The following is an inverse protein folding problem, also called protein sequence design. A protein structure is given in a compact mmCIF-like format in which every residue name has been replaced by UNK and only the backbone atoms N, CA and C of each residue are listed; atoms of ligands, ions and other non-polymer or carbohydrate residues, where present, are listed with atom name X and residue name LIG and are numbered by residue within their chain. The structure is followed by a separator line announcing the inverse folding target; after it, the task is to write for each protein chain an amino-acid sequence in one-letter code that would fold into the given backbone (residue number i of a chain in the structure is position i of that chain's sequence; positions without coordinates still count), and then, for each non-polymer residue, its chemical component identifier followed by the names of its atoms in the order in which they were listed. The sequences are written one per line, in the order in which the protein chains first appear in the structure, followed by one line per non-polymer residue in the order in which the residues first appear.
data_IF_001640734807
#
_entry.id   IF_001640734807
#
_cell.length_a   1.000
_cell.length_b   1.000
_cell.length_c   1.000
_cell.angle_alpha   90.00
_cell.angle_beta   90.00
_cell.angle_gamma   90.00
#
_symmetry.space_group_name_H-M   'P 1'
#
loop_
_entity.id
_entity.type
_entity.pdbx_description
1 polymer ?
#
# COMPACT_ATOMS: atom_id res chain seq x y z
N UNK A 1 2.07 -22.88 -2.72
CA UNK A 1 3.18 -21.88 -3.20
C UNK A 1 3.09 -22.16 -4.81
N UNK A 2 3.81 -23.55 -5.10
CA UNK A 2 4.15 -23.44 -6.51
C UNK A 2 3.07 -23.61 -7.43
N UNK A 3 1.50 -23.96 -7.43
CA UNK A 3 0.97 -24.21 -8.19
C UNK A 3 -0.12 -22.55 -8.59
N UNK A 4 -0.21 -21.56 -7.46
CA UNK A 4 -0.10 -20.23 -7.62
C UNK A 4 0.64 -19.77 -8.34
N UNK A 5 2.23 -19.90 -8.58
CA UNK A 5 3.43 -19.44 -9.26
C UNK A 5 3.03 -19.94 -10.53
N UNK A 6 2.24 -20.67 -11.35
CA UNK A 6 2.06 -20.98 -12.62
C UNK A 6 0.32 -19.97 -12.80
N UNK A 7 -0.27 -19.14 -11.67
CA UNK A 7 -1.07 -18.31 -12.51
C UNK A 7 -0.81 -17.20 -13.25
N UNK A 8 -2.06 -17.09 -14.40
CA UNK A 8 -1.68 -16.10 -15.39
C UNK A 8 -1.76 -14.17 -14.81
N UNK A 9 -2.41 -14.21 -13.85
CA UNK A 9 -2.48 -13.16 -13.37
C UNK A 9 -1.92 -13.10 -11.45
N UNK A 10 -1.63 -12.05 -11.54
CA UNK A 10 -0.86 -11.42 -10.08
C UNK A 10 -0.86 -10.61 -9.61
N UNK A 11 -1.14 -10.14 -8.01
CA UNK A 11 -1.39 -9.21 -7.20
C UNK A 11 -0.09 -9.07 -6.16
N UNK A 12 0.39 -8.08 -6.34
CA UNK A 12 1.66 -7.49 -5.41
C UNK A 12 1.39 -6.54 -4.54
N UNK A 13 1.37 -6.63 -3.38
CA UNK A 13 0.63 -5.89 -2.19
C UNK A 13 1.66 -5.56 -1.50
N UNK A 14 1.99 -4.38 -1.06
CA UNK A 14 2.98 -4.11 -0.04
C UNK A 14 2.91 -2.65 0.20
N UNK A 15 4.05 -1.92 0.84
CA UNK A 15 4.35 -0.91 1.78
C UNK A 15 6.00 -0.04 1.01
N UNK A 16 6.48 -1.14 0.62
CA UNK A 16 8.11 -0.72 -0.09
C UNK A 16 8.21 -0.44 -1.67
N UNK A 17 8.67 0.79 -1.39
CA UNK A 17 8.29 1.20 -2.57
C UNK A 17 9.52 0.95 -3.57
N UNK A 18 10.68 0.93 -2.96
CA UNK A 18 11.73 0.18 -3.92
C UNK A 18 11.57 -0.88 -3.81
N UNK A 19 10.98 -1.65 -3.58
CA UNK A 19 10.01 -3.73 -4.13
C UNK A 19 9.46 -3.34 -5.14
N UNK A 20 8.29 -2.21 -5.19
CA UNK A 20 7.57 -2.29 -5.95
C UNK A 20 8.11 -1.16 -7.29
N UNK A 21 9.48 -0.48 -7.49
CA UNK A 21 9.59 -0.46 -8.79
C UNK A 21 10.53 -1.51 -9.13
N UNK A 22 10.82 -2.07 -8.78
CA UNK A 22 11.42 -3.63 -9.44
C UNK A 22 10.15 -4.34 -10.22
N UNK A 23 9.12 -4.38 -9.25
CA UNK A 23 7.81 -4.82 -10.37
C UNK A 23 7.52 -4.12 -11.25
N UNK A 24 7.33 -2.64 -11.17
CA UNK A 24 6.81 -1.63 -12.27
C UNK A 24 7.05 -2.28 -13.50
N UNK A 25 8.26 -2.58 -14.39
CA UNK A 25 8.39 -2.66 -15.75
C UNK A 25 7.57 -3.93 -16.26
N UNK A 26 6.67 -4.78 -15.14
CA UNK A 26 5.80 -6.14 -15.41
C UNK A 26 4.14 -6.03 -14.96
N UNK A 27 4.49 -4.36 -14.28
CA UNK A 27 3.04 -4.06 -13.94
C UNK A 27 2.26 -3.60 -14.95
N UNK A 28 0.84 -4.27 -15.08
CA UNK A 28 0.19 -3.55 -16.16
C UNK A 28 -1.06 -2.63 -15.12
N UNK A 29 -1.45 -3.07 -13.70
CA UNK A 29 -2.37 -1.96 -13.43
C UNK A 29 -1.67 -1.91 -11.80
N UNK A 30 -1.47 0.01 -11.71
CA UNK A 30 -1.21 0.18 -10.65
C UNK A 30 -2.03 0.37 -9.55
N UNK A 31 -2.35 -0.05 -8.50
CA UNK A 31 -3.42 0.72 -7.42
C UNK A 31 -3.06 1.49 -6.21
N UNK A 32 -2.86 2.43 -5.94
CA UNK A 32 -2.18 3.37 -5.15
C UNK A 32 -3.37 3.48 -4.27
N UNK A 33 -3.64 3.20 -3.12
CA UNK A 33 -4.00 3.50 -1.73
C UNK A 33 -3.75 4.96 -1.20
N UNK A 34 -4.46 5.63 -0.60
CA UNK A 34 -3.83 7.04 -0.56
C UNK A 34 -5.01 7.60 0.54
N UNK A 35 -5.51 6.50 1.85
CA UNK A 35 -6.46 6.39 2.74
C UNK A 35 -5.78 7.95 3.67
N UNK A 36 -6.59 8.37 4.76
CA UNK A 36 -5.97 9.71 5.32
C UNK A 36 -4.79 8.81 6.60
N UNK A 37 -4.06 8.90 6.83
CA UNK A 37 -3.10 8.67 8.29
C UNK A 37 -3.70 8.58 9.21
N UNK A 38 -4.94 9.18 9.71
CA UNK A 38 -5.68 9.74 10.74
C UNK A 38 -6.68 7.90 11.06
N UNK A 39 -7.05 7.66 9.63
CA UNK A 39 -7.73 6.39 9.34
C UNK A 39 -6.64 5.27 9.49
N UNK A 40 -5.68 4.96 9.20
CA UNK A 40 -4.49 3.99 9.12
C UNK A 40 -4.13 3.58 10.55
N UNK A 41 -3.96 4.63 11.38
CA UNK A 41 -3.92 4.82 12.62
C UNK A 41 -4.82 4.12 13.68
N UNK A 42 -6.40 4.45 13.31
CA UNK A 42 -7.24 3.92 14.22
C UNK A 42 -7.60 2.67 13.78
N UNK A 43 -7.44 2.36 12.63
CA UNK A 43 -7.46 0.91 12.23
C UNK A 43 -6.11 -0.09 12.70
N UNK A 44 -5.03 0.66 12.81
CA UNK A 44 -3.72 0.19 13.78
C UNK A 44 -4.14 -0.06 15.35
N UNK A 45 -5.09 0.65 15.74
CA UNK A 45 -5.32 1.24 17.39
C UNK A 45 -6.02 -0.50 17.56
N UNK A 46 -7.03 -0.42 17.17
CA UNK A 46 -7.95 -1.41 16.67
C UNK A 46 -7.50 -2.68 16.83
N UNK A 47 -6.57 -3.26 16.12
CA UNK A 47 -6.04 -4.67 15.39
C UNK A 47 -5.38 -5.15 16.91
N UNK A 48 -5.77 -6.34 17.24
CA UNK A 48 -5.22 -6.96 18.76
C UNK A 48 -3.53 -7.07 18.21
N UNK A 49 -2.74 -7.11 19.16
CA UNK A 49 -1.15 -7.12 19.27
C UNK A 49 -1.27 -8.88 18.52
N UNK A 50 -0.37 -9.20 17.26
CA UNK A 50 -0.22 -9.84 16.61
C UNK A 50 1.09 -10.73 17.27
N UNK A 51 0.92 -12.26 17.03
CA UNK A 51 2.59 -12.77 17.80
C UNK A 51 3.40 -12.17 17.20
N UNK A 52 5.08 -11.95 18.25
CA UNK A 52 5.78 -11.15 18.08
C UNK A 52 6.26 -9.53 17.63
N UNK A 53 4.35 -8.97 17.95
CA UNK A 53 4.86 -7.76 18.25
C UNK A 53 4.38 -7.46 20.26
N UNK A 54 5.34 -5.87 20.33
CA UNK A 54 5.16 -5.78 21.44
C UNK A 54 5.13 -3.71 21.39
N UNK A 55 4.77 -3.97 22.80
CA UNK A 55 4.28 -2.25 23.05
C UNK A 55 5.33 -1.27 21.93
N UNK A 56 6.61 -1.66 22.22
CA UNK A 56 7.71 -0.76 21.53
C UNK A 56 7.19 -0.31 20.20
N UNK A 57 7.39 -2.15 19.17
CA UNK A 57 7.34 -2.37 17.70
C UNK A 57 5.76 -1.53 17.17
N UNK A 58 4.86 -1.90 18.28
CA UNK A 58 3.36 -1.54 18.08
C UNK A 58 3.45 0.30 18.03
N UNK A 59 3.95 0.74 18.78
CA UNK A 59 4.17 2.47 19.08
C UNK A 59 5.45 2.91 17.67
N UNK A 60 6.24 2.06 17.53
CA UNK A 60 7.14 2.57 16.41
C UNK A 60 6.42 2.41 15.16
N UNK A 61 4.99 1.44 15.01
CA UNK A 61 4.41 1.15 13.31
C UNK A 61 3.28 2.53 13.28
N UNK A 62 2.88 2.70 14.77
CA UNK A 62 2.01 4.07 15.02
C UNK A 62 2.75 5.11 14.41
N UNK A 63 3.28 5.36 14.71
CA UNK A 63 4.52 6.18 14.16
C UNK A 63 4.75 6.43 12.35
N UNK A 64 5.52 5.59 12.22
CA UNK A 64 5.90 5.05 11.20
C UNK A 64 4.73 5.18 10.34
N UNK A 65 3.48 5.00 10.37
CA UNK A 65 1.93 5.49 10.09
C UNK A 65 1.53 6.77 9.81
N UNK A 66 1.97 7.61 10.95
CA UNK A 66 1.86 8.91 11.27
C UNK A 66 2.63 9.91 10.45
N UNK A 67 3.72 9.24 9.77
CA UNK A 67 5.23 10.19 9.10
C UNK A 67 4.80 9.75 7.85
N UNK A 68 3.71 8.86 7.43
CA UNK A 68 3.54 8.62 6.05
C UNK A 68 3.89 9.92 4.95
N UNK A 69 2.93 10.59 5.06
CA UNK A 69 3.18 12.34 4.40
C UNK A 69 4.83 12.86 4.59
N UNK A 70 4.99 12.23 5.44
CA UNK A 70 6.21 13.68 6.01
C UNK A 70 7.85 13.52 5.81
N UNK A 71 7.50 11.43 6.16
CA UNK A 71 8.89 10.70 5.51
C UNK A 71 9.61 11.23 4.33
N UNK A 72 11.16 11.09 4.47
CA UNK A 72 11.46 11.26 2.89
C UNK A 72 12.36 9.90 2.35
N UNK A 73 11.66 8.93 1.95
CA UNK A 73 12.29 7.74 1.71
C UNK A 73 11.40 7.00 0.56
N UNK A 74 11.59 6.12 -0.10
CA UNK A 74 10.73 5.33 -0.87
C UNK A 74 9.42 4.56 -0.24
N UNK A 75 9.39 4.07 1.05
CA UNK A 75 7.63 3.76 1.64
C UNK A 75 6.96 4.93 1.92
N UNK A 76 7.68 6.04 1.98
CA UNK A 76 6.56 7.09 1.93
C UNK A 76 6.03 8.09 0.72
N UNK A 77 4.75 8.59 1.49
CA UNK A 77 4.30 9.52 0.39
C UNK A 77 4.92 9.63 -1.09
N UNK A 78 6.25 10.69 -0.71
CA UNK A 78 6.92 11.14 -1.85
C UNK A 78 7.29 10.00 -3.07
N UNK A 79 8.02 9.00 -2.61
CA UNK A 79 8.57 7.94 -2.75
C UNK A 79 7.09 7.13 -4.02
N UNK A 80 5.95 6.94 -3.21
CA UNK A 80 4.96 6.23 -3.73
C UNK A 80 4.39 7.12 -4.77
N UNK A 81 4.51 8.68 -5.06
CA UNK A 81 3.78 9.58 -5.70
C UNK A 81 4.92 9.36 -6.98
N UNK A 82 6.09 9.11 -6.54
CA UNK A 82 7.00 8.81 -7.57
C UNK A 82 6.98 7.84 -8.63
N UNK A 83 6.66 6.50 -7.94
CA UNK A 83 6.25 5.74 -8.83
C UNK A 83 4.68 5.93 -10.05
N UNK A 84 4.12 6.33 -8.92
CA UNK A 84 2.81 6.47 -9.35
C UNK A 84 2.77 7.52 -10.74
N UNK A 85 3.83 8.38 -10.16
CA UNK A 85 3.77 9.57 -11.92
C UNK A 85 4.32 9.16 -13.01
N UNK A 86 5.70 8.29 -12.48
CA UNK A 86 6.10 7.83 -13.72
C UNK A 86 5.64 6.50 -14.25
N UNK A 87 4.57 5.65 -13.89
CA UNK A 87 3.71 4.65 -13.93
C UNK A 87 2.67 5.02 -15.35
N UNK A 88 3.22 4.32 -16.46
CA UNK A 88 2.34 4.70 -17.81
C UNK A 88 1.40 3.71 -18.37
N UNK A 89 0.88 2.76 -17.45
CA UNK A 89 0.22 2.12 -17.78
C UNK A 89 -1.10 2.18 -17.14
N UNK A 90 -2.14 0.98 -16.57
CA UNK A 90 -3.28 1.68 -15.90
C UNK A 90 -3.44 2.03 -14.77
N UNK A 91 -3.52 3.16 -13.94
CA UNK A 91 -3.08 3.57 -12.78
C UNK A 91 -4.76 4.02 -12.13
N UNK A 92 -4.74 3.83 -11.02
CA UNK A 92 -5.96 4.48 -10.06
C UNK A 92 -5.20 4.75 -8.94
N UNK A 93 -5.85 5.74 -8.19
CA UNK A 93 -5.77 6.58 -6.86
C UNK A 93 -7.04 6.46 -6.10
N UNK A 94 -7.04 5.77 -4.94
CA UNK A 94 -8.18 5.70 -3.90
C UNK A 94 -7.84 6.39 -2.57
N UNK A 95 -8.44 7.11 -2.07
CA UNK A 95 -8.43 7.88 -1.57
C UNK A 95 -9.72 8.01 -0.21
N UNK A 96 -10.31 6.68 -0.41
CA UNK A 96 -11.59 6.60 0.59
C UNK A 96 -11.85 5.49 0.11
N UNK A 97 -12.55 4.55 1.34
CA UNK A 97 -13.72 3.50 1.80
C UNK A 97 -14.43 3.76 0.21
N UNK A 98 -15.18 4.75 0.13
CA UNK A 98 -16.19 4.82 -0.94
C UNK A 98 -15.75 4.49 -2.15
N UNK A 99 -14.42 5.31 -2.24
CA UNK A 99 -13.37 5.13 -3.71
C UNK A 99 -13.63 3.49 -3.44
N UNK A 100 -12.63 3.05 -2.52
CA UNK A 100 -12.53 1.28 -2.97
C UNK A 100 -13.63 0.96 -3.35
N UNK A 101 -14.75 0.79 -2.53
CA UNK A 101 -16.29 -0.10 -3.09
C UNK A 101 -16.68 0.02 -4.06
N UNK A 102 -16.64 1.74 -4.47
CA UNK A 102 -16.70 2.07 -6.12
C UNK A 102 -15.96 1.10 -6.96
N UNK A 103 -14.66 1.16 -7.05
CA UNK A 103 -13.45 0.44 -7.77
C UNK A 103 -13.78 -1.03 -7.96
N UNK A 104 -13.86 -1.48 -6.02
CA UNK A 104 -14.34 -2.83 -6.42
C UNK A 104 -15.88 -2.99 -7.21
N UNK A 105 -16.72 -2.45 -7.43
CA UNK A 105 -18.00 -2.92 -7.64
C UNK A 105 -18.13 -2.89 -9.23
N UNK A 106 -17.00 -1.93 -9.98
CA UNK A 106 -16.72 -2.15 -10.94
C UNK A 106 -15.16 -2.76 -11.96
N UNK A 107 -14.82 -3.37 -10.99
CA UNK A 107 -13.64 -4.26 -11.03
C UNK A 107 -13.96 -5.70 -11.79
N UNK A 108 -13.42 -6.47 -12.70
CA UNK A 108 -14.18 -7.28 -13.46
C UNK A 108 -13.44 -8.55 -13.38
#
# INVERSE_FOLDING_TARGET
MRDHALAEKWVIEGVFGWLAAEAMPRTQQLIWLVLPEEECVRNLESRPIKSGEDDASRSALLQWCREYRTRQNANAFAGHQGLYDQFTGEKHILGSRQEIARFLSEFP
#
